data_IF_301318451452
#
_entry.id   IF_301318451452
#
_cell.length_a   1.000
_cell.length_b   1.000
_cell.length_c   1.000
_cell.angle_alpha   90.00
_cell.angle_beta   90.00
_cell.angle_gamma   90.00
#
_symmetry.space_group_name_H-M   'P 1'
#
loop_
_entity.id
_entity.type
_entity.pdbx_description
1 polymer ?
#
# COMPACT_ATOMS: atom_id res chain seq x y z
N UNK A 1 -1.39 20.69 -30.26
CA UNK A 1 -2.89 20.79 -29.27
C UNK A 1 -2.58 20.93 -28.25
N UNK A 2 -2.81 21.69 -27.51
CA UNK A 2 -2.69 22.13 -25.95
C UNK A 2 -3.36 21.18 -24.91
N UNK A 3 -2.30 21.37 -23.76
CA UNK A 3 -2.52 20.25 -22.69
C UNK A 3 -3.81 20.99 -22.14
N UNK A 4 -4.83 20.58 -21.64
CA UNK A 4 -5.64 21.02 -20.25
C UNK A 4 -5.16 20.12 -18.85
N UNK A 5 -5.04 20.89 -17.99
CA UNK A 5 -4.41 20.66 -16.50
C UNK A 5 -6.25 21.07 -16.16
N UNK A 6 -6.37 20.02 -14.82
CA UNK A 6 -7.72 20.04 -14.18
C UNK A 6 -8.78 19.01 -14.93
N UNK A 7 -8.87 17.83 -13.98
CA UNK A 7 -10.28 17.20 -13.85
C UNK A 7 -9.75 15.72 -13.22
N UNK A 8 -9.94 15.54 -12.24
CA UNK A 8 -10.61 13.82 -11.59
C UNK A 8 -10.47 12.86 -12.54
N UNK A 9 -9.06 12.21 -12.67
CA UNK A 9 -9.37 11.21 -13.55
C UNK A 9 -9.77 10.22 -12.46
N UNK A 10 -10.59 9.68 -12.22
CA UNK A 10 -10.92 8.38 -11.40
C UNK A 10 -10.75 7.15 -12.17
N UNK A 11 -10.52 6.19 -10.92
CA UNK A 11 -9.50 5.23 -11.71
C UNK A 11 -10.14 4.25 -12.65
N UNK A 12 -11.54 4.17 -12.84
CA UNK A 12 -11.88 3.51 -14.08
C UNK A 12 -11.62 3.96 -15.43
N UNK A 13 -11.57 5.50 -15.31
CA UNK A 13 -11.24 6.58 -16.28
C UNK A 13 -9.61 6.39 -16.64
N UNK A 14 -8.93 5.71 -15.89
CA UNK A 14 -7.22 5.16 -15.97
C UNK A 14 -7.46 3.86 -16.36
N UNK A 15 -8.16 2.63 -15.94
CA UNK A 15 -8.37 1.62 -16.50
C UNK A 15 -8.77 1.64 -17.89
N UNK A 16 -9.15 2.67 -18.07
CA UNK A 16 -9.75 2.55 -19.56
C UNK A 16 -9.03 2.77 -20.55
N UNK A 17 -7.58 3.73 -19.98
CA UNK A 17 -6.68 4.39 -20.60
C UNK A 17 -5.25 2.99 -20.83
N UNK A 18 -5.02 2.07 -20.03
CA UNK A 18 -4.48 1.89 -20.02
C UNK A 18 -4.91 0.25 -20.53
N UNK A 19 -5.67 0.21 -20.74
CA UNK A 19 -6.63 -1.75 -21.30
C UNK A 19 -7.66 -0.82 -22.78
N UNK A 20 -7.70 -0.85 -23.82
CA UNK A 20 -8.26 -0.48 -24.95
C UNK A 20 -9.96 -1.16 -24.39
N UNK A 21 -10.08 -1.58 -23.74
CA UNK A 21 -11.18 -2.63 -23.91
C UNK A 21 -11.95 -2.35 -22.11
N UNK A 22 -11.31 -1.34 -21.45
CA UNK A 22 -11.82 -2.49 -20.07
C UNK A 22 -12.61 -2.06 -19.71
N UNK A 23 -13.19 -1.01 -19.74
CA UNK A 23 -14.68 -0.97 -19.55
C UNK A 23 -15.90 -1.73 -20.15
N UNK A 24 -15.91 -2.23 -21.26
CA UNK A 24 -16.79 -3.22 -21.66
C UNK A 24 -16.65 -4.23 -20.95
N UNK A 25 -15.07 -5.01 -20.41
CA UNK A 25 -15.04 -5.93 -19.89
C UNK A 25 -15.35 -6.23 -18.09
N UNK A 26 -14.89 -5.10 -17.62
CA UNK A 26 -14.77 -4.68 -16.27
C UNK A 26 -16.62 -4.92 -15.43
N UNK A 27 -17.59 -4.30 -16.10
CA UNK A 27 -18.96 -5.53 -15.49
C UNK A 27 -18.96 -6.80 -15.86
N UNK A 28 -18.61 -7.23 -16.53
CA UNK A 28 -18.01 -8.47 -16.80
C UNK A 28 -17.41 -9.42 -15.62
N UNK A 29 -16.49 -8.78 -15.57
CA UNK A 29 -14.89 -9.50 -14.37
C UNK A 29 -15.74 -9.00 -12.87
N UNK A 30 -16.40 -8.20 -12.44
CA UNK A 30 -17.51 -7.85 -11.65
C UNK A 30 -18.38 -8.53 -10.94
N UNK A 31 -19.63 -9.38 -12.06
CA UNK A 31 -20.45 -10.11 -12.23
C UNK A 31 -20.09 -11.09 -12.24
N UNK A 32 -18.88 -11.80 -12.63
CA UNK A 32 -18.74 -13.07 -13.46
C UNK A 32 -18.14 -13.90 -11.96
N UNK A 33 -18.40 -15.06 -11.49
CA UNK A 33 -18.19 -16.35 -10.78
C UNK A 33 -17.09 -16.68 -11.76
N UNK A 34 -16.94 -16.88 -12.87
CA UNK A 34 -16.13 -17.39 -13.72
C UNK A 34 -14.64 -17.62 -13.64
N UNK A 35 -13.69 -18.07 -14.25
CA UNK A 35 -12.13 -17.87 -14.23
C UNK A 35 -11.93 -16.81 -15.39
N UNK A 36 -11.74 -16.05 -15.39
CA UNK A 36 -10.90 -14.86 -16.21
C UNK A 36 -9.45 -15.21 -16.44
N UNK A 37 -9.60 -14.90 -17.82
CA UNK A 37 -8.46 -15.35 -18.61
C UNK A 37 -7.74 -13.72 -18.87
N UNK A 38 -6.61 -13.40 -18.37
CA UNK A 38 -6.27 -11.83 -18.20
C UNK A 38 -4.67 -12.34 -19.38
N UNK A 39 -4.32 -11.82 -21.01
CA UNK A 39 -3.80 -12.09 -21.79
C UNK A 39 -3.17 -10.79 -21.76
N UNK A 40 -1.64 -11.25 -21.04
CA UNK A 40 -0.52 -9.97 -21.65
C UNK A 40 -0.31 -9.54 -22.39
N UNK A 41 0.05 -8.07 -22.88
CA UNK A 41 1.10 -7.77 -24.02
C UNK A 41 2.00 -8.77 -24.48
N UNK A 42 2.68 -8.99 -23.20
CA UNK A 42 4.35 -10.47 -23.47
C UNK A 42 3.53 -11.86 -23.43
N UNK A 43 2.26 -11.92 -24.06
CA UNK A 43 1.82 -13.36 -23.94
C UNK A 43 1.72 -14.19 -22.34
N UNK A 44 2.30 -13.60 -21.58
CA UNK A 44 1.54 -13.88 -20.17
C UNK A 44 0.06 -14.21 -20.00
N UNK A 45 -0.40 -15.41 -19.52
CA UNK A 45 -1.88 -15.85 -19.23
C UNK A 45 -2.04 -16.10 -18.12
N UNK A 46 -2.74 -14.95 -17.11
CA UNK A 46 -3.35 -15.35 -16.05
C UNK A 46 -4.69 -16.09 -15.97
N UNK A 47 -5.10 -16.96 -15.27
CA UNK A 47 -6.13 -17.37 -15.09
C UNK A 47 -6.73 -17.33 -13.53
N UNK A 48 -7.50 -16.16 -13.22
CA UNK A 48 -7.90 -16.18 -11.65
C UNK A 48 -9.35 -15.99 -12.01
N UNK A 49 -9.98 -16.99 -10.50
CA UNK A 49 -10.97 -16.59 -10.57
C UNK A 49 -11.92 -16.04 -9.56
N UNK A 50 -11.23 -14.15 -9.19
CA UNK A 50 -11.92 -13.72 -8.48
C UNK A 50 -11.21 -11.86 -9.06
N UNK A 51 -12.28 -11.82 -9.10
CA UNK A 51 -11.91 -10.10 -9.62
C UNK A 51 -11.03 -9.12 -8.91
N UNK A 52 -11.01 -9.90 -7.68
CA UNK A 52 -9.63 -9.02 -6.88
C UNK A 52 -8.32 -8.44 -7.23
N UNK A 53 -8.10 -9.95 -7.93
CA UNK A 53 -6.69 -9.65 -8.80
C UNK A 53 -6.46 -8.78 -10.07
N UNK A 54 -7.68 -8.93 -10.58
CA UNK A 54 -7.58 -7.91 -11.61
C UNK A 54 -7.24 -6.13 -10.88
N UNK A 55 -8.14 -6.20 -9.59
CA UNK A 55 -7.90 -4.74 -9.10
C UNK A 55 -6.31 -4.42 -8.39
N UNK A 56 -5.64 -5.92 -8.28
CA UNK A 56 -4.49 -5.50 -7.97
C UNK A 56 -3.19 -5.48 -9.46
N UNK A 57 -3.70 -6.04 -9.94
CA UNK A 57 -2.64 -6.05 -11.97
C UNK A 57 -2.95 -4.80 -12.75
N UNK A 58 -4.26 -4.57 -12.53
CA UNK A 58 -4.74 -3.03 -13.54
C UNK A 58 -3.27 -2.29 -13.15
N UNK A 59 -3.98 -1.73 -11.71
CA UNK A 59 -2.98 -0.69 -11.42
C UNK A 59 -1.43 -0.73 -11.31
N UNK A 60 -1.10 -1.45 -10.89
CA UNK A 60 0.10 -1.79 -10.86
C UNK A 60 0.65 -1.82 -12.50
N UNK A 61 0.22 -2.52 -13.55
CA UNK A 61 0.74 -2.19 -14.76
C UNK A 61 0.89 -0.85 -15.04
N UNK A 62 -0.08 -0.54 -14.80
CA UNK A 62 -0.49 1.12 -15.07
C UNK A 62 0.65 2.00 -14.22
N UNK A 63 0.62 1.55 -12.86
CA UNK A 63 2.10 2.66 -12.29
C UNK A 63 3.55 2.61 -12.99
N UNK A 64 3.40 1.06 -12.61
CA UNK A 64 4.60 0.55 -13.23
C UNK A 64 5.00 1.53 -14.62
N UNK A 65 4.08 1.27 -15.39
CA UNK A 65 4.28 1.77 -17.03
C UNK A 65 4.80 3.33 -17.10
N UNK A 66 3.54 3.88 -15.93
CA UNK A 66 3.36 5.32 -16.07
C UNK A 66 4.96 5.76 -15.04
N UNK A 67 5.42 5.41 -14.62
CA UNK A 67 7.03 5.66 -14.15
C UNK A 67 8.14 5.31 -14.63
N UNK A 68 8.01 4.12 -15.83
CA UNK A 68 8.72 3.81 -16.61
C UNK A 68 9.84 2.22 -16.13
N UNK A 69 9.22 1.70 -14.63
CA UNK A 69 9.81 0.96 -14.26
C UNK A 69 8.97 -1.08 -14.37
N UNK A 70 8.04 -0.58 -15.13
CA UNK A 70 7.16 -1.60 -15.82
C UNK A 70 8.87 -3.15 -16.75
N UNK A 71 8.79 -3.85 -16.04
CA UNK A 71 9.17 -5.29 -16.36
C UNK A 71 8.20 -6.18 -16.64
N UNK A 72 8.15 -7.32 -17.33
CA UNK A 72 7.29 -8.96 -17.59
C UNK A 72 7.68 -9.46 -15.95
N UNK A 73 9.03 -9.44 -15.53
CA UNK A 73 9.47 -10.02 -14.55
C UNK A 73 9.22 -9.43 -13.27
N UNK A 74 8.82 -8.57 -13.10
CA UNK A 74 8.58 -7.18 -11.50
C UNK A 74 7.20 -8.19 -11.91
N UNK A 75 6.14 -7.87 -12.91
CA UNK A 75 5.11 -8.31 -13.05
C UNK A 75 4.51 -9.89 -12.29
N UNK A 76 5.71 -10.34 -12.46
CA UNK A 76 5.43 -11.98 -12.41
C UNK A 76 5.48 -12.50 -11.05
N UNK A 77 7.02 -11.57 -10.54
CA UNK A 77 7.22 -11.68 -8.95
C UNK A 77 6.32 -10.90 -8.26
N UNK A 78 5.25 -9.53 -8.39
CA UNK A 78 4.32 -9.31 -7.69
C UNK A 78 3.40 -10.19 -7.68
N UNK A 79 2.81 -10.64 -8.76
CA UNK A 79 1.50 -11.76 -8.67
C UNK A 79 1.99 -13.22 -7.56
N UNK A 80 3.51 -13.63 -7.59
CA UNK A 80 3.69 -14.59 -6.95
C UNK A 80 3.33 -14.50 -5.07
N UNK A 81 3.76 -12.91 -5.36
CA UNK A 81 3.65 -12.26 -3.55
C UNK A 81 2.28 -12.41 -3.19
N UNK A 82 1.45 -11.73 -4.45
CA UNK A 82 0.08 -12.20 -3.75
C UNK A 82 -0.22 -13.44 -3.83
N UNK A 83 0.04 -14.37 -4.42
CA UNK A 83 -0.33 -15.69 -4.31
C UNK A 83 0.07 -16.62 -3.18
N UNK A 84 0.97 -16.56 -2.72
CA UNK A 84 2.05 -16.67 -1.18
C UNK A 84 1.19 -16.17 -0.13
N UNK A 85 0.87 -14.69 -0.18
CA UNK A 85 -0.23 -13.90 1.06
C UNK A 85 -1.29 -14.74 1.14
N UNK A 86 -1.72 -14.78 -0.01
CA UNK A 86 -3.29 -14.98 -0.65
C UNK A 86 -2.95 -16.67 0.07
N UNK A 87 -2.66 -17.64 0.12
CA UNK A 87 -2.08 -19.13 0.41
C UNK A 87 -2.05 -18.71 1.86
N UNK A 88 -1.17 -17.59 2.33
CA UNK A 88 -0.84 -18.11 4.22
C UNK A 88 -2.33 -17.53 5.06
N UNK A 89 -3.09 -16.20 4.52
CA UNK A 89 -3.76 -15.58 4.94
C UNK A 89 -5.40 -16.85 4.74
N UNK A 90 -5.60 -17.69 3.49
CA UNK A 90 -6.71 -18.47 3.85
C UNK A 90 -6.04 -19.72 4.86
N UNK A 91 -5.05 -20.35 4.59
CA UNK A 91 -4.48 -21.32 5.60
C UNK A 91 -4.78 -20.73 6.93
N UNK A 92 -4.19 -19.77 7.44
CA UNK A 92 -4.69 -19.03 9.04
C UNK A 92 -6.24 -18.94 9.05
N UNK A 93 -7.12 -18.41 8.23
CA UNK A 93 -8.47 -18.49 8.21
C UNK A 93 -8.96 -19.97 8.35
N UNK A 94 -8.59 -20.87 7.64
CA UNK A 94 -8.98 -22.63 7.47
C UNK A 94 -8.80 -23.27 8.83
N UNK A 95 -7.63 -22.69 9.49
CA UNK A 95 -6.86 -23.03 11.05
C UNK A 95 -7.79 -22.74 12.03
N UNK A 96 -8.90 -21.84 11.54
CA UNK A 96 -9.43 -20.89 13.02
C UNK A 96 -8.76 -19.81 13.48
N UNK A 97 -7.35 -19.58 13.08
CA UNK A 97 -6.28 -18.54 13.58
C UNK A 97 -6.53 -17.21 13.56
N UNK A 98 -7.20 -16.92 12.32
CA UNK A 98 -8.13 -15.89 11.76
C UNK A 98 -9.78 -15.63 11.06
N UNK A 99 -10.38 -14.73 11.36
CA UNK A 99 -11.74 -14.97 10.77
C UNK A 99 -11.99 -13.95 9.13
N UNK A 100 -11.92 -14.06 8.37
CA UNK A 100 -12.36 -13.64 6.71
C UNK A 100 -12.64 -12.04 7.13
N UNK A 101 -12.90 -11.47 8.17
CA UNK A 101 -13.44 -10.04 8.11
C UNK A 101 -12.25 -9.17 9.05
N UNK A 102 -11.31 -9.94 9.48
CA UNK A 102 -10.05 -9.46 10.85
C UNK A 102 -8.60 -9.29 9.92
N UNK A 103 -8.63 -10.28 8.45
CA UNK A 103 -7.92 -9.63 7.46
C UNK A 103 -7.36 -8.44 7.20
N UNK A 104 -6.66 -7.65 7.03
CA UNK A 104 -6.02 -6.41 6.42
C UNK A 104 -6.75 -6.11 5.33
N UNK A 105 -6.84 -5.33 4.88
CA UNK A 105 -7.22 -4.57 3.39
C UNK A 105 -7.15 -5.71 2.19
N UNK A 106 -7.85 -5.90 1.16
CA UNK A 106 -7.31 -7.21 0.33
C UNK A 106 -6.18 -6.82 -0.23
N UNK A 107 -5.23 -6.99 -0.52
CA UNK A 107 -3.90 -6.80 -1.69
C UNK A 107 -4.65 -6.74 -2.67
N UNK A 108 -4.55 -5.19 -3.58
CA UNK A 108 -5.35 -4.65 -4.50
C UNK A 108 -4.29 -3.28 -4.61
N UNK A 109 -4.66 -2.13 -4.69
CA UNK A 109 -4.13 -0.94 -5.12
C UNK A 109 -3.49 -0.50 -4.36
N UNK A 110 -3.51 0.24 -3.22
CA UNK A 110 -2.20 0.27 -2.22
C UNK A 110 -0.91 -0.40 -2.46
N UNK A 111 -0.84 -1.90 -2.75
CA UNK A 111 0.36 -2.34 -2.32
C UNK A 111 0.65 -2.30 -4.05
N UNK A 112 -0.09 -2.49 -4.96
CA UNK A 112 0.68 -1.84 -6.74
C UNK A 112 0.77 -1.05 -6.86
N UNK A 113 0.54 0.25 -5.90
CA UNK A 113 1.28 1.43 -5.78
C UNK A 113 2.04 1.27 -5.09
N UNK A 114 2.46 0.90 -3.79
CA UNK A 114 3.90 0.61 -2.89
C UNK A 114 5.00 -0.10 -4.00
N UNK A 115 4.85 -0.89 -4.33
CA UNK A 115 5.50 -2.09 -4.73
C UNK A 115 6.18 -0.96 -6.02
N UNK A 116 5.05 -0.37 -7.25
CA UNK A 116 5.70 0.58 -7.79
C UNK A 116 6.65 1.96 -7.78
N UNK A 117 6.10 2.02 -6.67
CA UNK A 117 6.90 3.80 -6.62
C UNK A 117 8.46 3.11 -5.32
N UNK A 118 8.32 2.05 -4.82
CA UNK A 118 9.77 1.48 -3.91
C UNK A 118 10.81 1.17 -5.03
N UNK A 119 10.52 0.52 -6.23
CA UNK A 119 10.81 0.13 -7.50
C UNK A 119 11.70 1.17 -8.46
N UNK A 120 10.74 2.65 -8.54
CA UNK A 120 10.85 3.46 -8.92
C UNK A 120 12.16 4.37 -8.20
N UNK A 121 12.14 4.81 -7.09
CA UNK A 121 12.66 5.72 -5.90
C UNK A 121 14.10 5.05 -5.43
N UNK A 122 13.53 3.41 -5.22
CA UNK A 122 14.96 2.67 -5.30
C UNK A 122 15.30 3.38 -3.60
N UNK A 123 14.55 3.68 -2.63
CA UNK A 123 14.66 4.32 -1.02
C UNK A 123 16.06 3.41 -0.57
N UNK A 124 16.82 4.09 0.15
CA UNK A 124 17.91 3.54 1.23
C UNK A 124 17.16 3.21 2.13
N UNK A 125 16.42 4.43 2.69
CA UNK A 125 15.59 3.86 4.05
C UNK A 125 13.90 3.83 3.79
N UNK A 126 13.01 2.97 4.30
CA UNK A 126 11.92 2.89 4.30
C UNK A 126 11.39 2.57 5.66
N UNK A 127 10.28 4.20 6.15
CA UNK A 127 10.11 3.75 7.53
C UNK A 127 8.20 3.15 7.33
N UNK A 128 7.16 2.17 8.14
CA UNK A 128 6.47 2.12 8.35
C UNK A 128 6.02 1.97 9.74
N UNK A 129 4.47 2.52 9.27
CA UNK A 129 3.59 2.55 10.73
C UNK A 129 2.68 1.71 10.27
N UNK A 130 2.32 0.67 11.57
CA UNK A 130 1.19 -0.15 11.29
C UNK A 130 1.12 -1.30 10.50
N UNK A 131 1.45 -2.97 10.78
CA UNK A 131 1.92 -3.63 9.84
C UNK A 131 1.04 -4.34 9.89
N UNK A 132 0.08 -4.95 11.22
CA UNK A 132 -0.78 -6.00 11.26
C UNK A 132 -0.03 -7.23 10.82
N UNK A 133 -0.94 -8.21 9.84
CA UNK A 133 -0.80 -9.27 9.31
C UNK A 133 0.81 -9.15 8.03
N UNK A 134 0.98 -7.78 7.46
CA UNK A 134 2.52 -7.50 7.16
C UNK A 134 2.33 -7.75 5.47
N UNK A 135 0.94 -7.07 5.39
CA UNK A 135 0.98 -7.50 3.49
C UNK A 135 1.61 -5.91 3.05
N UNK A 136 1.30 -5.05 3.21
CA UNK A 136 2.68 -3.84 3.14
C UNK A 136 3.85 -3.89 3.32
N UNK A 137 4.37 -4.53 4.31
CA UNK A 137 5.73 -4.60 4.44
C UNK A 137 6.25 -5.87 4.09
N UNK A 138 5.59 -6.75 3.22
CA UNK A 138 6.11 -7.93 2.42
C UNK A 138 5.98 -7.65 1.21
N UNK A 139 5.14 -6.35 0.90
CA UNK A 139 5.37 -5.81 -0.72
C UNK A 139 6.56 -4.83 -0.77
N UNK A 140 6.76 -4.12 0.10
CA UNK A 140 7.90 -3.37 0.00
C UNK A 140 8.75 -4.06 0.58
N UNK A 141 9.25 -5.09 0.91
CA UNK A 141 10.61 -5.53 1.14
C UNK A 141 11.19 -6.34 0.14
N UNK A 142 9.78 -7.18 -0.77
CA UNK A 142 10.31 -7.43 -2.20
C UNK A 142 10.86 -6.41 -2.90
N UNK A 143 9.96 -5.44 -3.02
CA UNK A 143 10.75 -4.60 -4.22
C UNK A 143 11.91 -3.56 -4.11
N UNK A 144 12.58 -3.49 -2.88
CA UNK A 144 13.62 -3.77 -2.11
C UNK A 144 14.56 -4.31 -2.28
N UNK A 145 14.50 -5.53 -1.97
CA UNK A 145 15.42 -6.66 -2.29
C UNK A 145 15.65 -6.81 -4.03
N UNK A 146 14.41 -6.80 -4.91
CA UNK A 146 14.76 -6.39 -6.46
C UNK A 146 15.48 -5.23 -6.94
N UNK A 147 15.60 -4.19 -5.78
CA UNK A 147 16.44 -2.92 -5.99
C UNK A 147 17.62 -3.00 -5.97
N UNK A 148 17.86 -4.21 -5.04
CA UNK A 148 19.70 -4.88 -4.42
C UNK A 148 19.69 -4.14 -3.36
N UNK A 149 18.36 -2.93 -2.84
CA UNK A 149 19.21 -1.43 -2.02
C UNK A 149 17.45 -1.20 -1.04
N UNK A 150 18.19 -0.88 -0.25
CA UNK A 150 17.35 -0.11 1.38
C UNK A 150 17.41 -1.57 1.83
N UNK A 151 16.43 -0.71 3.41
CA UNK A 151 15.80 -1.67 4.42
C UNK A 151 14.47 -1.14 4.60
N UNK A 152 13.59 -1.46 5.21
CA UNK A 152 12.26 -1.56 5.67
C UNK A 152 12.61 -1.34 7.57
N UNK A 153 12.44 -0.45 8.01
CA UNK A 153 11.96 -0.12 9.69
C UNK A 153 10.20 -0.47 9.74
N UNK A 154 9.93 -0.93 10.14
CA UNK A 154 8.14 -0.73 10.83
C UNK A 154 8.35 -0.92 12.22
N UNK A 155 7.08 0.12 12.70
CA UNK A 155 6.80 0.17 13.66
C UNK A 155 5.10 -0.30 13.84
N UNK A 156 5.02 -1.22 14.88
CA UNK A 156 3.73 -1.32 15.57
C UNK A 156 3.28 -1.65 16.54
N UNK A 157 1.78 -1.50 16.73
CA UNK A 157 1.37 -1.86 18.20
C UNK A 157 0.58 -2.95 17.44
N UNK A 158 0.31 -4.39 17.34
CA UNK A 158 -0.59 -5.11 17.28
C UNK A 158 -1.77 -5.06 18.22
N UNK A 159 -2.52 -5.26 17.10
CA UNK A 159 -4.16 -5.15 18.11
C UNK A 159 -4.42 -6.87 18.17
N UNK A 160 -4.47 -7.35 19.25
CA UNK A 160 -4.93 -8.77 19.64
C UNK A 160 -6.00 -9.27 18.98
N UNK A 161 -6.85 -8.21 19.56
CA UNK A 161 -8.50 -8.44 19.72
C UNK A 161 -9.20 -8.79 18.48
N UNK A 162 -9.88 -10.33 18.56
CA UNK A 162 -10.48 -10.75 16.90
C UNK A 162 -11.59 -10.11 16.99
N UNK A 163 -12.58 -9.19 17.39
CA UNK A 163 -13.26 -8.37 17.63
C UNK A 163 -12.94 -6.89 16.99
N UNK A 164 -11.56 -6.61 16.31
CA UNK A 164 -10.79 -5.25 15.61
C UNK A 164 -10.58 -4.60 16.84
N UNK A 165 -10.09 -3.23 16.65
CA UNK A 165 -9.91 -1.92 17.30
C UNK A 165 -11.17 -0.85 16.97
N UNK A 166 -12.02 -0.28 18.50
CA UNK A 166 -13.07 0.48 18.34
C UNK A 166 -12.36 1.90 18.28
N UNK A 167 -12.77 3.03 17.55
CA UNK A 167 -12.55 4.38 17.38
C UNK A 167 -13.10 4.85 18.87
N UNK A 168 -13.40 6.27 18.98
CA UNK A 168 -13.68 7.08 19.96
C UNK A 168 -15.27 7.68 18.99
N UNK A 169 -14.90 7.61 17.62
CA UNK A 169 -15.75 7.92 16.78
C UNK A 169 -16.70 6.85 16.38
N UNK A 170 -17.25 5.40 17.31
CA UNK A 170 -17.69 4.52 17.07
C UNK A 170 -17.41 3.69 15.50
N UNK A 171 -16.53 3.92 14.86
CA UNK A 171 -16.03 3.57 13.48
C UNK A 171 -15.05 2.09 14.06
N UNK A 172 -14.79 1.11 13.48
CA UNK A 172 -14.70 0.12 14.03
C UNK A 172 -13.64 -0.67 12.96
N UNK A 173 -12.16 -0.74 13.08
CA UNK A 173 -11.24 -1.62 12.16
C UNK A 173 -11.17 -2.76 12.65
N UNK A 174 -11.60 -3.83 11.78
CA UNK A 174 -12.01 -5.56 12.28
C UNK A 174 -10.84 -5.97 12.47
N UNK A 175 -9.53 -5.74 11.85
CA UNK A 175 -8.00 -5.55 11.77
C UNK A 175 -7.77 -6.20 12.90
N UNK A 176 -7.05 -7.67 12.69
CA UNK A 176 -6.08 -8.10 14.52
C UNK A 176 -5.26 -9.01 14.17
N UNK A 177 -4.36 -8.92 14.82
CA UNK A 177 -2.75 -9.81 14.71
C UNK A 177 -2.88 -10.67 15.91
N UNK A 178 -3.03 -12.24 15.72
CA UNK A 178 -3.25 -12.94 17.08
C UNK A 178 -1.83 -12.95 17.08
N UNK A 179 -1.62 -13.08 18.84
CA UNK A 179 -0.53 -13.48 19.32
C UNK A 179 0.23 -14.53 19.74
N UNK A 180 0.03 -15.56 18.79
CA UNK A 180 0.63 -16.25 18.17
C UNK A 180 0.98 -16.60 16.91
N UNK A 181 0.57 -15.32 15.92
CA UNK A 181 0.76 -15.27 14.62
C UNK A 181 2.53 -14.11 14.92
N UNK A 182 2.00 -12.90 15.83
CA UNK A 182 2.89 -11.59 15.56
C UNK A 182 2.40 -11.06 14.68
N UNK A 183 3.23 -9.35 14.67
CA UNK A 183 3.25 -8.75 13.35
C UNK A 183 3.68 -9.17 12.15
N UNK A 184 3.76 -8.70 11.09
CA UNK A 184 3.88 -9.25 9.61
C UNK A 184 4.41 -11.23 9.57
N UNK A 185 4.00 -11.69 10.10
CA UNK A 185 4.03 -13.42 10.37
C UNK A 185 3.88 -13.86 9.01
N UNK A 186 3.07 -13.02 7.80
CA UNK A 186 2.79 -13.58 6.17
C UNK A 186 4.53 -13.09 5.79
N UNK A 187 5.37 -12.27 6.50
CA UNK A 187 6.44 -11.84 5.84
C UNK A 187 7.75 -13.05 5.64
N UNK A 188 8.14 -13.37 4.43
CA UNK A 188 8.73 -14.51 4.63
C UNK A 188 10.56 -14.60 5.04
N UNK A 189 10.83 -15.45 5.51
CA UNK A 189 12.08 -15.52 6.02
C UNK A 189 13.07 -15.27 5.29
N UNK A 190 13.42 -15.11 3.95
CA UNK A 190 14.69 -14.57 3.15
C UNK A 190 14.77 -13.18 2.64
N UNK A 191 13.25 -12.22 3.09
CA UNK A 191 13.28 -10.93 3.31
C UNK A 191 13.42 -10.08 4.55
N UNK A 192 13.94 -10.81 5.55
CA UNK A 192 13.57 -10.77 6.98
C UNK A 192 15.22 -10.07 7.40
N UNK A 193 16.37 -9.82 6.76
CA UNK A 193 17.59 -9.51 6.75
C UNK A 193 17.49 -8.07 6.39
N UNK A 194 16.96 -7.78 5.85
CA UNK A 194 16.27 -6.17 5.40
C UNK A 194 15.49 -5.63 5.71
N UNK A 195 14.67 -5.93 6.87
CA UNK A 195 14.00 -5.52 8.01
C UNK A 195 14.13 -5.42 9.50
N UNK A 196 13.71 -4.54 9.90
CA UNK A 196 13.49 -3.94 11.53
C UNK A 196 12.22 -3.97 11.70
N UNK A 197 11.50 -4.73 12.62
CA UNK A 197 10.47 -4.37 13.39
C UNK A 197 10.36 -4.16 15.07
N UNK A 198 10.18 -2.94 15.51
CA UNK A 198 9.98 -2.32 16.36
C UNK A 198 8.27 -2.39 16.77
N UNK A 199 7.82 -3.03 17.84
CA UNK A 199 6.82 -3.20 18.63
C UNK A 199 6.80 -2.13 19.83
N UNK A 200 6.00 -1.11 19.73
CA UNK A 200 5.26 -0.47 20.36
C UNK A 200 4.31 0.83 19.87
N UNK A 201 3.84 1.81 20.29
CA UNK A 201 3.04 2.90 20.27
C UNK A 201 4.46 3.41 19.27
N UNK A 202 3.98 4.24 18.03
CA UNK A 202 4.52 4.96 17.02
C UNK A 202 5.12 6.23 17.89
N UNK A 203 3.75 6.66 18.58
CA UNK A 203 4.26 8.07 19.66
C UNK A 203 5.46 7.76 20.51
N UNK A 204 5.71 6.39 20.62
CA UNK A 204 6.79 6.44 22.00
C UNK A 204 8.21 6.06 21.42
N UNK A 205 8.19 5.42 20.11
CA UNK A 205 8.98 4.43 19.11
C UNK A 205 9.85 5.70 18.31
N UNK A 206 9.15 6.26 17.48
CA UNK A 206 9.32 7.24 16.01
C UNK A 206 10.49 8.52 16.64
N UNK A 207 9.83 8.91 17.81
CA UNK A 207 11.02 10.11 18.73
C UNK A 207 12.32 9.56 18.76
N UNK A 208 12.63 8.36 19.14
CA UNK A 208 13.96 7.55 19.34
C UNK A 208 14.95 7.34 18.08
N UNK A 209 14.06 7.44 17.00
CA UNK A 209 14.83 7.59 15.67
C UNK A 209 15.23 8.51 15.26
N UNK A 210 16.82 8.81 14.70
CA UNK A 210 17.45 9.56 14.71
C UNK A 210 17.91 8.78 13.01
N UNK A 211 17.14 9.03 12.42
CA UNK A 211 17.38 8.40 10.60
C UNK A 211 17.05 9.31 9.88
N UNK A 212 17.68 9.66 8.83
CA UNK A 212 17.01 9.85 7.46
C UNK A 212 15.91 8.46 6.90
N UNK A 213 15.01 9.27 6.26
CA UNK A 213 13.85 8.71 5.57
C UNK A 213 13.78 8.98 4.14
N UNK A 214 13.88 8.27 3.13
CA UNK A 214 13.72 8.20 1.59
C UNK A 214 12.01 8.30 0.95
N UNK A 215 11.15 7.28 2.34
CA UNK A 215 10.05 6.74 2.28
C UNK A 215 8.98 6.58 3.31
N UNK A 216 8.45 6.99 3.77
CA UNK A 216 7.50 6.74 5.05
C UNK A 216 5.92 6.43 4.40
N UNK A 217 5.49 5.32 4.90
CA UNK A 217 4.29 4.79 5.27
C UNK A 217 3.45 4.86 6.13
N UNK A 218 2.54 5.45 6.26
CA UNK A 218 1.19 5.52 7.22
C UNK A 218 0.15 4.49 7.13
N UNK A 219 0.07 3.84 7.76
CA UNK A 219 -0.97 2.64 8.11
C UNK A 219 -1.19 2.08 9.66
N UNK A 220 -1.15 3.11 10.39
CA UNK A 220 -1.47 2.61 11.90
C UNK A 220 -2.82 3.19 12.36
N UNK A 221 -2.23 3.51 13.63
CA UNK A 221 -4.17 3.91 14.20
C UNK A 221 -4.33 5.60 13.47
N UNK A 222 -5.34 5.53 12.72
CA UNK A 222 -6.23 6.50 11.62
C UNK A 222 -6.82 7.40 12.61
N UNK A 223 -6.63 7.97 14.19
CA UNK A 223 -6.74 9.17 14.68
C UNK A 223 -6.48 10.09 14.19
N UNK A 224 -7.10 11.02 14.38
CA UNK A 224 -6.54 12.42 13.74
C UNK A 224 -5.40 12.88 14.62
N UNK A 225 -5.38 13.05 15.93
CA UNK A 225 -3.60 12.88 16.32
C UNK A 225 -2.50 12.57 16.03
N UNK A 226 -2.77 11.18 15.90
CA UNK A 226 -1.83 9.86 15.49
C UNK A 226 -1.31 10.53 14.15
N UNK A 227 -2.13 10.05 12.77
CA UNK A 227 -1.79 10.56 11.27
C UNK A 227 -1.29 11.87 11.62
N UNK A 228 -1.30 13.43 12.19
CA UNK A 228 -0.56 14.53 12.44
C UNK A 228 1.11 14.19 12.66
N UNK A 229 0.94 13.10 14.41
CA UNK A 229 1.98 13.43 14.73
C UNK A 229 3.21 12.50 14.15
N UNK A 230 2.52 11.42 13.17
CA UNK A 230 3.52 10.51 12.40
C UNK A 230 4.03 10.87 11.19
N UNK A 231 3.11 12.19 10.35
CA UNK A 231 3.35 13.03 9.11
C UNK A 231 4.17 14.51 9.69
N UNK A 232 4.28 15.04 10.85
CA UNK A 232 5.12 16.09 11.07
C UNK A 232 6.44 15.66 11.53
N UNK A 233 6.26 13.73 12.02
CA UNK A 233 7.63 13.60 12.23
C UNK A 233 8.22 13.17 11.11
N UNK A 234 7.64 12.28 10.63
CA UNK A 234 7.91 11.57 9.04
C UNK A 234 9.10 13.27 8.13
N UNK A 235 8.09 13.84 8.45
CA UNK A 235 7.92 15.47 7.13
C UNK A 235 8.99 15.99 8.04
N UNK A 236 10.02 15.84 8.79
CA UNK A 236 10.97 16.60 9.69
C UNK A 236 12.25 15.50 9.65
N UNK A 237 12.11 14.29 8.80
CA UNK A 237 13.47 13.77 8.76
C UNK A 237 12.94 13.49 6.99
N UNK A 238 12.02 13.75 6.27
CA UNK A 238 12.10 13.34 5.15
C UNK A 238 13.26 13.81 4.29
N UNK A 239 14.21 13.47 3.40
CA UNK A 239 15.03 13.13 2.78
C UNK A 239 14.21 14.49 1.16
N UNK A 240 15.18 15.25 0.99
CA UNK A 240 14.86 15.82 0.07
C UNK A 240 14.06 15.09 -1.43
N UNK A 241 14.62 14.09 -2.02
CA UNK A 241 13.61 13.74 -2.95
C UNK A 241 12.27 12.27 -1.90
N UNK A 242 12.37 12.13 -0.63
CA UNK A 242 11.70 11.41 -0.14
C UNK A 242 9.66 11.60 -0.25
N UNK A 243 9.53 10.57 -0.20
CA UNK A 243 8.10 10.27 -0.19
C UNK A 243 7.06 10.45 1.24
N UNK A 244 6.15 10.96 1.74
CA UNK A 244 5.20 10.56 2.75
C UNK A 244 4.22 9.83 2.13
N UNK A 245 3.71 8.68 2.30
CA UNK A 245 2.73 7.76 1.62
C UNK A 245 1.84 7.49 3.12
N UNK A 246 0.27 7.66 3.01
CA UNK A 246 -0.82 6.51 3.69
C UNK A 246 -1.72 6.35 2.80
N UNK A 247 -2.43 5.10 3.83
CA UNK A 247 -3.55 4.80 3.68
C UNK A 247 -4.54 5.59 4.70
N UNK A 248 -5.88 5.40 4.67
CA UNK A 248 -7.17 5.85 4.98
C UNK A 248 -7.08 7.28 4.96
N UNK A 249 -6.55 8.02 4.01
CA UNK A 249 -6.72 9.91 4.13
C UNK A 249 -8.09 10.35 4.39
N UNK A 250 -9.21 9.94 4.40
CA UNK A 250 -10.47 9.87 3.71
C UNK A 250 -10.95 9.77 5.58
N UNK A 251 -10.34 9.20 5.99
CA UNK A 251 -10.94 8.54 7.62
C UNK A 251 -11.60 9.92 8.76
N UNK A 252 -10.38 11.13 8.63
CA UNK A 252 -10.26 12.42 9.03
C UNK A 252 -9.54 13.22 8.43
N UNK A 253 -9.79 14.77 9.16
CA UNK A 253 -9.03 15.80 7.92
C UNK A 253 -7.62 15.87 8.34
N UNK A 254 -6.49 14.95 8.74
CA UNK A 254 -5.43 15.51 9.14
C UNK A 254 -4.45 15.22 8.20
N UNK A 255 -4.93 14.48 6.68
CA UNK A 255 -4.10 14.55 6.13
C UNK A 255 -4.41 16.08 5.28
N UNK A 256 -5.28 16.32 4.87
CA UNK A 256 -5.86 17.65 4.09
C UNK A 256 -5.10 18.86 5.28
N UNK A 257 -4.99 18.68 6.53
CA UNK A 257 -4.60 20.20 7.01
C UNK A 257 -3.17 19.73 7.12
N UNK A 258 -2.21 18.60 6.90
CA UNK A 258 -0.58 18.66 7.26
C UNK A 258 -0.34 19.36 6.00
N UNK A 259 -1.69 18.85 4.44
CA UNK A 259 -0.85 19.58 3.63
C UNK A 259 -1.33 21.13 3.33
N UNK A 260 -1.91 21.36 4.28
CA UNK A 260 -2.22 23.11 4.66
C UNK A 260 -1.09 24.14 5.05
N UNK A 261 -0.47 23.32 6.10
CA UNK A 261 0.78 23.46 6.71
C UNK A 261 1.68 23.90 6.05
N UNK A 262 1.70 22.13 5.37
CA UNK A 262 3.33 21.97 4.32
C UNK A 262 3.25 22.80 2.88
N UNK A 263 2.58 23.75 2.54
CA UNK A 263 2.53 24.05 1.10
C UNK A 263 3.88 23.69 0.23
N UNK A 264 5.05 23.52 0.78
CA UNK A 264 6.00 23.09 0.43
C UNK A 264 5.74 21.29 -0.57
N UNK A 265 4.70 20.89 0.16
CA UNK A 265 4.88 19.43 -0.33
C UNK A 265 3.47 19.85 -1.24
N UNK A 266 3.39 18.84 -2.33
CA UNK A 266 2.61 18.72 -3.56
C UNK A 266 1.79 17.50 -2.80
N UNK A 267 0.55 16.94 -2.84
CA UNK A 267 -0.22 15.85 -2.31
C UNK A 267 -0.87 15.62 -3.86
N UNK A 268 -0.35 14.07 -3.81
CA UNK A 268 -1.28 13.22 -4.79
C UNK A 268 -2.23 12.21 -4.35
N UNK A 269 -3.30 12.36 -4.52
CA UNK A 269 -4.57 11.73 -3.99
C UNK A 269 -5.11 10.61 -5.00
N UNK A 270 -4.93 9.60 -4.76
CA UNK A 270 -5.43 8.38 -5.38
C UNK A 270 -6.98 7.62 -4.70
N UNK A 271 -7.57 7.54 -5.15
CA UNK A 271 -8.73 6.59 -4.58
C UNK A 271 -10.35 6.17 -5.63
N UNK A 272 -10.83 5.14 -5.20
CA UNK A 272 -12.05 4.36 -6.07
C UNK A 272 -13.22 5.46 -5.92
N UNK A 273 -13.53 6.41 -6.13
CA UNK A 273 -14.63 7.07 -5.74
C UNK A 273 -14.73 7.81 -4.36
N UNK A 274 -15.63 7.65 -4.06
CA UNK A 274 -16.39 8.76 -2.80
C UNK A 274 -15.35 8.62 -1.54
N UNK A 275 -14.87 7.49 -1.43
CA UNK A 275 -13.71 7.16 -0.17
C UNK A 275 -12.09 6.95 -0.89
N UNK A 276 -11.25 8.39 0.11
CA UNK A 276 -10.56 8.46 -0.12
C UNK A 276 -9.70 7.93 0.67
N UNK A 277 -8.62 6.78 -0.01
CA UNK A 277 -7.73 5.52 0.74
C UNK A 277 -6.74 5.97 1.08
N UNK A 278 -5.72 6.38 -0.46
CA UNK A 278 -4.59 6.52 -0.73
C UNK A 278 -4.49 7.73 -0.85
N UNK A 279 -3.17 8.29 -0.37
CA UNK A 279 -2.26 10.06 -0.43
C UNK A 279 -0.79 9.59 -0.43
N UNK A 280 -0.55 10.77 -1.10
CA UNK A 280 1.11 10.93 -1.06
C UNK A 280 1.51 12.27 -0.89
N UNK A 281 3.24 12.69 -0.81
CA UNK A 281 3.32 14.00 -0.49
C UNK A 281 4.98 13.63 -0.71
N UNK A 282 5.41 14.89 -1.84
CA UNK A 282 6.77 15.16 -1.92
C UNK A 282 7.76 16.16 -1.84
N UNK A 283 8.68 16.10 -1.70
CA UNK A 283 9.58 17.63 -1.57
C UNK A 283 9.92 17.65 -3.49
N UNK A 284 9.81 18.75 -3.68
CA UNK A 284 10.52 19.29 -5.13
C UNK A 284 10.14 18.84 -6.26
N UNK A 285 9.73 19.43 -7.19
CA UNK A 285 9.67 19.43 -8.56
C UNK A 285 10.17 18.30 -9.73
N UNK A 286 9.45 18.09 -10.37
CA UNK A 286 9.72 18.01 -12.20
C UNK A 286 8.12 18.84 -12.24
N UNK A 287 8.09 19.43 -13.40
CA UNK A 287 7.27 19.93 -14.42
C UNK A 287 6.48 19.21 -15.17
N UNK A 288 5.05 17.91 -15.06
CA UNK A 288 4.64 17.54 -15.59
C UNK A 288 3.36 17.96 -16.68
#
# INVERSE_FOLDING_TARGET
>A
MLLPTKNNIKLLKLLRYSCKNWFEVLPYILTNNDKIKAEFRNGKIIQCNRYRLIIAFVPYYYFSHKLGVFSDSDFTIFYEVYLDISKKLKKAIDDGILVQSGVGGSFGYEEALLFALIRYLKPSTVVETGVAQGISSYVILKALELNRRGRLMSVDLPNPNPNGYRYANGTVDPVYTPTTLGSGWIVPDELRDRWTLLIGRSKEILPTLSIEVDFFFHDSEHSYENMLFEYEWAYSRISQNGVIASDDIGWNQAFRDFAKTHPDLRPIIHGLGYEYQFGLWRYDQIEV
#
